data_IF_723381894092
#
_entry.id   IF_723381894092
#
_cell.length_a   1.000
_cell.length_b   1.000
_cell.length_c   1.000
_cell.angle_alpha   90.00
_cell.angle_beta   90.00
_cell.angle_gamma   90.00
#
_symmetry.space_group_name_H-M   'P 1'
#
loop_
_entity.id
_entity.type
_entity.pdbx_description
1 polymer ?
#
# COMPACT_ATOMS: atom_id res chain seq x y z
N UNK A 1 33.98 -41.67 -16.76
CA UNK A 1 32.11 -41.54 -17.43
C UNK A 1 31.71 -41.76 -16.31
N UNK A 2 31.42 -42.52 -14.96
CA UNK A 2 30.82 -42.91 -14.19
C UNK A 2 30.15 -41.62 -13.25
N UNK A 3 31.21 -40.69 -13.42
CA UNK A 3 30.23 -39.27 -12.34
C UNK A 3 29.44 -39.13 -12.75
N UNK A 4 29.57 -37.91 -14.11
CA UNK A 4 28.78 -37.54 -14.83
C UNK A 4 26.96 -37.63 -14.13
N UNK A 5 26.85 -39.69 -14.73
CA UNK A 5 25.47 -39.89 -14.53
C UNK A 5 24.98 -40.03 -13.15
N UNK A 6 25.68 -39.57 -12.06
CA UNK A 6 25.93 -39.69 -10.92
C UNK A 6 24.96 -38.34 -10.16
N UNK A 7 25.81 -36.87 -10.97
CA UNK A 7 24.94 -36.00 -10.59
C UNK A 7 23.75 -35.54 -11.38
N UNK A 8 23.48 -35.82 -12.19
CA UNK A 8 22.13 -35.63 -13.02
C UNK A 8 21.07 -36.45 -12.41
N UNK A 9 20.97 -37.96 -11.99
CA UNK A 9 20.24 -38.44 -11.76
C UNK A 9 19.80 -38.07 -10.12
N UNK A 10 20.71 -37.56 -9.16
CA UNK A 10 20.69 -37.03 -7.85
C UNK A 10 19.77 -34.99 -8.11
N UNK A 11 20.39 -34.77 -9.18
CA UNK A 11 19.72 -33.53 -9.56
C UNK A 11 17.97 -33.94 -10.28
N UNK A 12 17.87 -34.57 -10.62
CA UNK A 12 15.96 -34.63 -11.05
C UNK A 12 15.44 -35.31 -10.42
N UNK A 13 16.04 -36.14 -9.22
CA UNK A 13 15.12 -36.16 -7.82
C UNK A 13 15.07 -35.42 -7.06
N UNK A 14 15.84 -34.82 -6.78
CA UNK A 14 15.79 -33.88 -5.75
C UNK A 14 14.43 -32.94 -6.81
N UNK A 15 14.45 -32.37 -8.15
CA UNK A 15 13.75 -31.79 -8.67
C UNK A 15 12.10 -32.44 -8.34
N UNK A 16 11.99 -33.80 -8.78
CA UNK A 16 10.86 -34.87 -8.66
C UNK A 16 10.59 -34.48 -6.98
N UNK A 17 11.30 -34.50 -6.04
CA UNK A 17 10.50 -33.93 -4.57
C UNK A 17 10.46 -32.74 -4.23
N UNK A 18 10.35 -31.93 -4.72
CA UNK A 18 10.00 -30.58 -4.84
C UNK A 18 8.96 -29.85 -5.38
N UNK A 19 8.31 -30.97 -6.41
CA UNK A 19 7.04 -31.18 -7.17
C UNK A 19 6.13 -31.31 -6.28
N UNK A 20 6.00 -32.54 -5.21
CA UNK A 20 4.85 -32.97 -4.12
C UNK A 20 4.14 -31.88 -3.67
N UNK A 21 4.29 -30.64 -3.55
CA UNK A 21 3.84 -29.75 -2.25
C UNK A 21 2.85 -29.24 -3.46
N UNK A 22 1.47 -30.08 -3.49
CA UNK A 22 -0.08 -29.22 -4.13
C UNK A 22 -0.08 -28.66 -2.96
N UNK A 23 0.62 -27.15 -2.88
CA UNK A 23 0.42 -26.85 -1.51
C UNK A 23 -0.39 -25.69 -2.20
N UNK A 24 -1.99 -25.32 -2.03
CA UNK A 24 -3.35 -24.45 -2.35
C UNK A 24 -2.70 -22.87 -2.35
N UNK A 25 -1.54 -22.61 -3.27
CA UNK A 25 -1.51 -21.02 -4.22
C UNK A 25 -2.94 -20.86 -4.80
N UNK A 26 -3.69 -21.21 -3.92
CA UNK A 26 -4.95 -20.10 -4.47
C UNK A 26 -4.23 -18.51 -4.66
N UNK A 27 -4.14 -18.60 -5.74
CA UNK A 27 -3.89 -16.70 -6.55
C UNK A 27 -4.49 -15.70 -6.00
N UNK A 28 -4.14 -15.66 -4.51
CA UNK A 28 -5.24 -14.52 -3.98
C UNK A 28 -4.63 -12.80 -5.28
N UNK A 29 -4.95 -12.75 -6.27
CA UNK A 29 -4.67 -11.61 -6.81
C UNK A 29 -5.01 -10.14 -6.04
N UNK A 30 -4.82 -10.05 -5.00
CA UNK A 30 -4.94 -8.59 -4.48
C UNK A 30 -4.76 -7.36 -5.23
N UNK A 31 -5.99 -6.97 -5.57
CA UNK A 31 -5.35 -5.65 -6.44
C UNK A 31 -5.13 -4.37 -5.10
N UNK A 32 -3.29 -3.78 -5.24
CA UNK A 32 -3.55 -3.10 -4.29
C UNK A 32 -3.98 -1.40 -4.91
N UNK A 33 -5.00 -0.61 -4.39
CA UNK A 33 -5.10 0.76 -4.94
C UNK A 33 -3.78 2.04 -4.28
N UNK A 34 -3.47 2.55 -4.78
CA UNK A 34 -2.17 3.49 -4.98
C UNK A 34 -2.73 4.69 -5.74
N UNK A 35 -2.90 5.96 -4.89
CA UNK A 35 -3.32 7.07 -4.73
C UNK A 35 -2.34 8.55 -4.82
N UNK A 36 -2.35 9.47 -5.91
CA UNK A 36 -1.60 10.47 -5.43
C UNK A 36 -2.30 11.95 -5.80
N UNK A 37 -1.95 12.81 -4.52
CA UNK A 37 -3.26 14.07 -4.64
C UNK A 37 -2.43 15.21 -4.11
N UNK A 38 -2.37 15.90 -5.37
CA UNK A 38 -2.21 17.44 -4.68
C UNK A 38 -3.67 18.26 -4.01
N UNK A 39 -3.33 18.47 -3.07
CA UNK A 39 -4.51 18.99 -2.12
C UNK A 39 -4.44 20.63 -2.40
N UNK A 40 -3.49 21.39 -3.35
CA UNK A 40 -3.20 22.70 -4.04
C UNK A 40 -3.40 23.62 -2.13
N UNK A 41 -2.54 23.79 -2.03
CA UNK A 41 -2.19 25.05 -0.53
C UNK A 41 -2.84 24.17 0.72
N UNK A 42 -3.25 23.01 1.13
CA UNK A 42 -4.06 22.54 2.36
C UNK A 42 -2.97 23.09 3.43
N UNK A 43 -3.22 23.92 4.16
CA UNK A 43 -2.92 24.29 5.44
C UNK A 43 -3.98 24.63 6.20
N UNK A 44 -3.35 25.03 7.25
CA UNK A 44 -4.67 24.92 8.71
C UNK A 44 -5.96 25.70 8.36
N UNK A 45 -6.01 26.84 8.01
CA UNK A 45 -6.93 27.91 7.57
C UNK A 45 -8.25 26.52 7.12
N UNK A 46 -7.39 26.07 5.90
CA UNK A 46 -8.58 25.63 5.05
C UNK A 46 -8.86 24.12 5.45
N UNK A 47 -7.91 23.50 6.23
CA UNK A 47 -8.07 22.31 6.96
C UNK A 47 -9.45 22.96 8.07
N UNK A 48 -9.89 23.59 8.96
CA UNK A 48 -10.60 23.69 9.97
C UNK A 48 -11.84 24.30 9.43
N UNK A 49 -11.69 25.57 8.17
CA UNK A 49 -12.63 26.41 7.42
C UNK A 49 -13.55 25.64 7.06
N UNK A 50 -13.50 24.39 6.73
CA UNK A 50 -13.76 23.57 4.97
C UNK A 50 -14.39 22.20 6.04
N UNK A 51 -15.21 21.73 6.31
CA UNK A 51 -15.57 20.18 7.22
C UNK A 51 -15.98 19.89 5.87
N UNK A 52 -17.21 20.41 5.17
CA UNK A 52 -17.94 19.61 3.87
C UNK A 52 -16.76 19.14 2.87
N UNK A 53 -15.67 19.69 2.39
CA UNK A 53 -14.43 19.68 1.79
C UNK A 53 -13.54 18.49 2.49
N UNK A 54 -13.26 18.45 3.74
CA UNK A 54 -12.61 17.59 3.99
C UNK A 54 -12.71 16.02 4.27
N UNK A 55 -15.15 16.64 4.57
CA UNK A 55 -15.28 15.29 4.52
C UNK A 55 -15.23 14.43 3.00
N UNK A 56 -15.19 15.53 2.34
CA UNK A 56 -15.92 14.73 0.48
C UNK A 56 -13.79 14.43 0.46
N UNK A 57 -12.85 15.17 0.75
CA UNK A 57 -11.48 14.00 0.29
C UNK A 57 -11.27 13.01 0.99
N UNK A 58 -11.78 13.02 2.44
CA UNK A 58 -11.62 11.40 2.94
C UNK A 58 -12.46 10.34 2.50
N UNK A 59 -13.71 10.68 1.71
CA UNK A 59 -14.35 9.72 0.68
C UNK A 59 -13.44 9.10 -0.12
N UNK A 60 -12.53 10.29 -0.80
CA UNK A 60 -11.69 10.02 -1.82
C UNK A 60 -10.83 9.30 -1.62
N UNK A 61 -9.94 9.44 -0.49
CA UNK A 61 -8.92 8.71 0.32
C UNK A 61 -9.16 7.68 0.44
N UNK A 62 -10.08 7.46 1.06
CA UNK A 62 -10.76 6.19 1.81
C UNK A 62 -10.82 4.74 0.40
N UNK A 63 -10.74 5.15 -0.57
CA UNK A 63 -10.89 4.41 -1.49
C UNK A 63 -9.81 3.79 -1.82
N UNK A 64 -8.97 3.95 -1.46
CA UNK A 64 -6.79 3.61 -1.79
C UNK A 64 -6.28 2.93 -0.85
N UNK A 65 -5.38 1.76 -0.59
CA UNK A 65 -4.80 1.32 0.47
C UNK A 65 -4.01 1.91 0.82
N UNK A 66 -3.26 2.86 -0.06
CA UNK A 66 -1.91 3.77 -0.01
C UNK A 66 -2.36 4.96 -0.87
N UNK A 67 -2.18 5.74 -0.32
CA UNK A 67 -2.41 7.46 -0.53
C UNK A 67 -0.98 8.51 -0.60
N UNK A 68 -0.33 9.16 -1.54
CA UNK A 68 0.62 9.74 -1.60
C UNK A 68 -0.15 11.59 -1.60
N UNK A 69 0.54 12.39 -0.24
CA UNK A 69 -0.43 13.78 -0.46
C UNK A 69 0.57 14.48 -0.80
N UNK A 70 0.01 15.80 -1.21
CA UNK A 70 0.91 16.41 -1.79
C UNK A 70 0.83 18.31 -1.39
N UNK A 71 1.55 19.05 -1.62
CA UNK A 71 1.13 20.20 -0.77
C UNK A 71 0.61 20.44 0.59
N UNK A 72 0.36 19.50 1.30
CA UNK A 72 0.17 19.81 2.75
C UNK A 72 1.21 20.92 3.08
N UNK A 73 0.86 22.15 4.21
CA UNK A 73 1.84 23.13 4.20
C UNK A 73 0.99 22.94 5.89
N UNK A 74 1.82 22.72 6.80
CA UNK A 74 1.94 22.43 8.45
C UNK A 74 3.08 23.34 8.72
N UNK A 75 3.02 24.68 9.47
CA UNK A 75 3.93 25.37 9.98
C UNK A 75 3.82 25.50 11.27
N UNK A 76 2.92 24.50 12.39
CA UNK A 76 2.88 23.71 13.12
C UNK A 76 4.15 22.94 14.33
N UNK A 77 4.15 23.17 15.24
CA UNK A 77 5.60 21.91 15.37
C UNK A 77 4.52 20.94 15.82
N UNK A 78 3.32 20.49 16.18
CA UNK A 78 2.65 19.68 16.11
C UNK A 78 1.57 18.79 15.31
N UNK A 79 1.67 19.02 14.01
CA UNK A 79 1.26 18.10 12.80
C UNK A 79 -0.21 18.83 12.65
N UNK A 80 -0.92 19.49 13.28
CA UNK A 80 -1.65 19.89 13.53
C UNK A 80 -3.13 19.72 12.08
N UNK A 81 -2.47 20.15 10.75
CA UNK A 81 -3.22 20.30 9.20
C UNK A 81 -3.08 18.71 9.37
N UNK A 82 -2.36 17.76 9.25
CA UNK A 82 -2.13 16.13 9.22
C UNK A 82 -3.22 15.36 10.62
N UNK A 83 -2.74 16.06 11.47
CA UNK A 83 -4.26 15.27 12.45
C UNK A 83 -5.47 15.84 12.54
N UNK A 84 -5.63 16.95 11.78
CA UNK A 84 -6.98 17.41 11.56
C UNK A 84 -7.81 16.41 9.60
N UNK A 85 -6.75 16.05 9.26
CA UNK A 85 -7.18 15.24 8.33
C UNK A 85 -7.31 14.15 8.33
N UNK A 86 -6.42 13.10 9.36
CA UNK A 86 -6.56 11.96 10.08
C UNK A 86 -7.92 11.82 10.81
N UNK A 87 -8.43 12.86 11.80
CA UNK A 87 -9.73 12.96 12.40
C UNK A 87 -10.67 12.74 11.18
N UNK A 88 -10.84 13.08 9.93
CA UNK A 88 -11.86 13.00 9.54
C UNK A 88 -11.73 11.34 8.29
N UNK A 89 -10.24 10.59 8.44
CA UNK A 89 -10.19 9.78 8.22
C UNK A 89 -10.81 8.47 9.20
N UNK A 90 -10.73 8.81 10.36
CA UNK A 90 -11.35 7.65 11.37
C UNK A 90 -12.29 7.72 12.05
N UNK A 91 -13.14 8.96 11.01
CA UNK A 91 -14.75 8.82 11.67
C UNK A 91 -15.18 8.14 10.03
#
# INVERSE_FOLDING_TARGET
MYYFIRYTTLFILVCSFYQTDNFLLTNRISKIKIGSFNLRRYSLTKATSTNSVNLHISKILKRYDLVFLQEIIDASNDNRVINHLLNHLHK
#
